data_IF_489053819255
#
_entry.id   IF_489053819255
#
_cell.length_a   1.000
_cell.length_b   1.000
_cell.length_c   1.000
_cell.angle_alpha   90.00
_cell.angle_beta   90.00
_cell.angle_gamma   90.00
#
_symmetry.space_group_name_H-M   'P 1'
#
loop_
_entity.id
_entity.type
_entity.pdbx_description
1 polymer ?
#
# COMPACT_ATOMS: atom_id res chain seq x y z
N UNK A 1 22.63 -9.98 11.06
CA UNK A 1 21.53 -9.41 10.45
C UNK A 1 20.93 -10.18 9.81
N UNK A 2 19.61 -10.55 9.76
CA UNK A 2 18.89 -10.82 8.32
C UNK A 2 19.34 -9.57 7.20
N UNK A 3 19.86 -9.39 6.43
CA UNK A 3 20.00 -8.39 5.42
C UNK A 3 18.85 -8.67 4.29
N UNK A 4 18.28 -7.67 4.17
CA UNK A 4 17.36 -7.16 2.54
C UNK A 4 17.99 -7.10 1.67
N UNK A 5 18.62 -7.64 0.64
CA UNK A 5 19.45 -7.14 -0.57
C UNK A 5 18.87 -6.53 -1.39
N UNK A 6 17.27 -6.69 -1.90
CA UNK A 6 16.48 -5.97 -2.69
C UNK A 6 15.96 -4.53 -1.97
N UNK A 7 16.19 -4.09 -0.48
CA UNK A 7 16.11 -3.02 -0.13
C UNK A 7 17.59 -2.17 0.32
N UNK A 8 19.12 -2.35 -0.26
CA UNK A 8 19.89 -1.99 -0.32
C UNK A 8 20.09 -0.40 -0.83
N UNK A 9 19.23 -0.57 -1.72
CA UNK A 9 19.03 0.56 -2.72
C UNK A 9 17.93 1.97 -2.36
N UNK A 10 16.67 1.32 -1.06
CA UNK A 10 16.08 2.76 -0.80
C UNK A 10 16.82 3.76 -0.11
N UNK A 11 16.63 4.79 -0.63
CA UNK A 11 16.80 6.35 -0.49
C UNK A 11 16.22 6.78 1.19
N UNK A 12 16.95 7.26 1.79
CA UNK A 12 16.58 7.90 3.23
C UNK A 12 15.61 8.51 3.02
N UNK A 13 15.07 9.77 2.21
CA UNK A 13 13.85 10.40 2.16
C UNK A 13 12.71 9.14 2.09
N UNK A 14 12.85 8.39 1.23
CA UNK A 14 11.74 7.25 0.74
C UNK A 14 11.37 6.51 2.07
N UNK A 15 12.10 6.36 3.18
CA UNK A 15 12.24 5.44 4.52
C UNK A 15 10.95 5.74 4.86
N UNK A 16 10.00 6.66 5.55
CA UNK A 16 8.60 6.59 6.03
C UNK A 16 7.73 6.40 4.71
N UNK A 17 8.04 6.23 3.91
CA UNK A 17 7.00 5.87 2.79
C UNK A 17 7.12 4.44 2.57
N UNK A 18 7.86 4.20 2.84
CA UNK A 18 8.28 2.78 2.56
C UNK A 18 7.97 1.79 3.80
N UNK A 19 8.04 2.33 4.87
CA UNK A 19 7.79 1.63 6.21
C UNK A 19 6.25 1.78 6.22
N UNK A 20 5.50 2.62 6.32
CA UNK A 20 4.57 2.95 5.98
C UNK A 20 3.61 1.57 5.30
N UNK A 21 4.05 1.40 3.70
CA UNK A 21 3.54 1.01 2.76
C UNK A 21 3.83 -0.37 3.35
N UNK A 22 5.06 -1.16 3.91
CA UNK A 22 5.20 -2.66 4.31
C UNK A 22 4.12 -2.35 5.43
N UNK A 23 4.26 -2.24 6.22
CA UNK A 23 3.11 -1.65 7.33
C UNK A 23 1.81 -1.59 7.46
N UNK A 24 1.25 -1.05 6.17
CA UNK A 24 -0.13 -1.23 5.96
C UNK A 24 -0.68 -2.39 5.43
N UNK A 25 0.40 -3.40 4.81
CA UNK A 25 0.12 -4.30 3.78
C UNK A 25 -0.11 -5.29 5.19
N UNK A 26 0.59 -5.70 6.25
CA UNK A 26 0.07 -6.37 7.51
C UNK A 26 -0.84 -6.25 8.17
N UNK A 27 -1.20 -4.66 8.10
CA UNK A 27 -2.47 -3.87 9.02
C UNK A 27 -3.92 -4.69 8.13
N UNK A 28 -3.72 -4.08 6.72
CA UNK A 28 -4.70 -4.57 5.93
C UNK A 28 -5.28 -5.89 6.10
N UNK A 29 -4.32 -6.45 5.70
CA UNK A 29 -4.64 -8.81 5.97
C UNK A 29 -4.78 -8.99 7.17
N UNK A 30 -4.16 -8.43 8.11
CA UNK A 30 -3.92 -9.33 9.95
C UNK A 30 -4.54 -8.53 11.03
N UNK A 31 -5.33 -7.08 10.31
CA UNK A 31 -5.84 -6.82 11.16
C UNK A 31 -7.39 -6.16 10.79
N UNK A 32 -8.43 -6.94 10.68
CA UNK A 32 -9.34 -6.07 9.97
C UNK A 32 -10.54 -5.95 10.39
N UNK A 33 -10.58 -6.14 11.88
CA UNK A 33 -11.30 -5.14 12.84
C UNK A 33 -10.53 -4.01 13.04
N UNK A 34 -9.45 -3.16 12.59
CA UNK A 34 -8.87 -2.10 13.13
C UNK A 34 -8.39 -2.08 14.36
N UNK A 35 -7.75 -3.16 14.87
CA UNK A 35 -7.73 -2.67 16.72
C UNK A 35 -6.37 -2.47 16.85
N UNK A 36 -5.69 -1.90 15.85
CA UNK A 36 -4.17 -1.81 15.74
C UNK A 36 -3.11 -2.59 16.73
N UNK A 37 -3.69 -3.85 16.26
CA UNK A 37 -2.85 -5.45 17.08
C UNK A 37 -3.12 -6.26 15.70
N UNK A 38 -1.49 -7.33 15.62
CA UNK A 38 -1.75 -8.27 15.17
C UNK A 38 -1.08 -8.81 16.13
N UNK A 39 -1.73 -10.53 16.15
CA UNK A 39 -1.32 -11.47 16.59
C UNK A 39 -0.02 -12.19 16.45
N UNK A 40 1.21 -12.36 16.62
CA UNK A 40 2.46 -12.93 16.35
C UNK A 40 1.72 -13.98 15.77
N UNK A 41 0.76 -15.13 16.29
CA UNK A 41 0.33 -16.49 15.39
C UNK A 41 0.03 -15.93 14.17
N UNK A 42 -0.76 -15.05 13.83
CA UNK A 42 -1.56 -14.84 12.64
C UNK A 42 -0.50 -13.95 11.81
N UNK A 43 0.18 -13.68 11.90
CA UNK A 43 1.77 -12.88 11.68
C UNK A 43 2.66 -14.14 11.04
N UNK A 44 3.20 -15.22 11.96
CA UNK A 44 3.59 -16.20 11.82
C UNK A 44 3.05 -17.16 10.73
N UNK A 45 2.00 -17.13 10.55
CA UNK A 45 0.73 -17.97 9.57
C UNK A 45 0.41 -17.61 8.17
N UNK A 46 0.84 -16.45 8.24
CA UNK A 46 0.28 -15.31 7.24
C UNK A 46 1.65 -15.80 6.53
N UNK A 47 0.77 -15.40 4.47
CA UNK A 47 1.61 -15.92 3.72
C UNK A 47 2.56 -14.23 3.29
N UNK A 48 1.93 -12.80 3.68
CA UNK A 48 2.77 -11.95 4.14
C UNK A 48 4.04 -11.25 4.11
N UNK A 49 4.32 -12.83 5.40
CA UNK A 49 5.58 -12.89 5.93
C UNK A 49 6.36 -13.74 5.25
N UNK A 50 5.81 -14.43 4.46
CA UNK A 50 6.20 -15.46 3.16
C UNK A 50 7.06 -14.31 1.96
N UNK A 51 6.04 -13.73 1.45
CA UNK A 51 5.93 -12.53 1.12
C UNK A 51 7.33 -11.40 1.16
N UNK A 52 7.19 -11.33 2.29
CA UNK A 52 8.59 -10.49 2.63
C UNK A 52 10.14 -10.69 2.72
N UNK A 53 9.63 -12.42 3.27
CA UNK A 53 11.48 -13.21 2.97
C UNK A 53 11.67 -13.22 1.62
N UNK A 54 10.96 -12.85 0.56
CA UNK A 54 11.51 -13.60 -0.78
C UNK A 54 12.20 -12.53 -0.83
N UNK A 55 12.39 -11.28 -0.48
CA UNK A 55 13.36 -10.13 -0.66
C UNK A 55 15.00 -10.59 0.11
N UNK A 56 14.84 -11.60 0.72
CA UNK A 56 16.35 -11.68 1.30
C UNK A 56 16.85 -12.82 0.14
N UNK A 57 16.48 -13.06 -1.14
CA UNK A 57 16.77 -13.47 -2.22
C UNK A 57 17.34 -12.08 -2.62
N UNK A 58 19.03 -12.46 -3.20
CA UNK A 58 19.90 -11.48 -3.75
C UNK A 58 19.54 -11.56 -5.79
N UNK A 59 18.85 -12.22 -6.30
CA UNK A 59 18.36 -12.78 -7.08
C UNK A 59 16.97 -12.54 -7.30
N UNK A 60 15.74 -11.82 -7.81
CA UNK A 60 14.77 -11.08 -8.31
C UNK A 60 14.57 -10.60 -9.05
N UNK A 61 13.79 -11.03 -10.05
CA UNK A 61 13.64 -10.44 -11.69
C UNK A 61 12.85 -9.23 -11.34
N UNK A 62 12.82 -8.19 -12.49
CA UNK A 62 11.67 -7.06 -12.55
C UNK A 62 10.38 -7.37 -11.88
N UNK A 63 9.80 -8.74 -12.91
CA UNK A 63 8.78 -8.93 -12.69
C UNK A 63 8.34 -9.67 -11.31
N UNK A 64 8.89 -10.44 -10.96
CA UNK A 64 9.25 -10.92 -9.24
C UNK A 64 8.80 -9.57 -8.50
N UNK A 65 9.77 -8.53 -8.43
CA UNK A 65 9.94 -7.43 -7.59
C UNK A 65 8.57 -6.77 -7.55
N UNK A 66 7.90 -6.72 -8.97
CA UNK A 66 6.94 -5.93 -8.80
C UNK A 66 5.99 -6.51 -8.46
N UNK A 67 5.78 -7.96 -8.56
CA UNK A 67 4.59 -8.89 -7.89
C UNK A 67 5.02 -8.81 -6.07
N UNK A 68 5.81 -8.58 -5.96
CA UNK A 68 5.83 -8.11 -4.45
C UNK A 68 5.73 -7.20 -4.08
N UNK A 69 5.24 -6.76 -3.04
CA UNK A 69 4.34 -5.41 -2.16
C UNK A 69 5.60 -4.98 -1.67
N UNK A 70 6.80 -5.75 -1.03
CA UNK A 70 7.49 -5.21 0.15
C UNK A 70 8.81 -4.66 -0.56
N UNK A 71 8.82 -5.07 -1.92
CA UNK A 71 10.01 -3.90 -2.66
C UNK A 71 10.18 -3.20 -2.78
N UNK A 72 11.64 -2.38 -3.57
CA UNK A 72 11.33 -1.59 -3.92
C UNK A 72 10.69 -0.72 -4.97
N UNK A 73 10.73 -1.60 -5.88
CA UNK A 73 10.18 -1.29 -7.32
C UNK A 73 8.35 -1.20 -7.10
N UNK A 74 7.92 -2.37 -6.26
CA UNK A 74 6.54 -1.74 -5.75
C UNK A 74 6.10 -1.09 -5.22
N UNK A 75 6.74 -0.34 -4.08
CA UNK A 75 6.28 0.40 -3.03
C UNK A 75 6.80 2.15 -3.93
N UNK A 76 7.26 2.01 -4.68
CA UNK A 76 7.73 3.10 -5.56
C UNK A 76 6.29 3.52 -6.35
N UNK A 77 6.28 1.91 -7.37
CA UNK A 77 5.23 2.30 -8.22
C UNK A 77 4.06 2.79 -7.37
N UNK A 78 3.88 2.60 -6.48
CA UNK A 78 2.61 3.09 -5.35
C UNK A 78 2.78 4.24 -5.09
N UNK A 79 3.62 4.56 -4.27
CA UNK A 79 4.06 5.96 -4.39
C UNK A 79 4.33 7.13 -5.23
N UNK A 80 4.67 6.65 -6.86
CA UNK A 80 4.12 7.73 -8.32
C UNK A 80 3.12 7.73 -8.59
N UNK A 81 2.34 6.24 -8.51
CA UNK A 81 0.97 6.59 -8.34
C UNK A 81 0.28 7.82 -7.46
N UNK A 82 0.53 7.75 -6.31
CA UNK A 82 -0.02 8.95 -5.01
C UNK A 82 0.56 10.03 -5.96
N UNK A 83 1.92 10.78 -6.23
CA UNK A 83 2.11 11.48 -6.07
C UNK A 83 1.73 12.01 -7.70
N UNK A 84 1.15 11.01 -8.75
CA UNK A 84 0.59 11.58 -10.13
C UNK A 84 -1.14 12.25 -9.65
N UNK A 85 -1.64 11.47 -8.61
CA UNK A 85 -2.82 11.87 -8.57
C UNK A 85 -2.80 13.09 -8.09
N UNK A 86 -1.66 13.33 -6.76
CA UNK A 86 -1.90 15.06 -6.19
C UNK A 86 -1.64 15.91 -7.26
N UNK A 87 -2.27 16.59 -7.69
CA UNK A 87 -2.25 17.65 -8.41
C UNK A 87 -1.84 19.31 -7.93
N UNK A 88 -2.29 19.27 -7.51
CA UNK A 88 -1.92 20.72 -5.90
C UNK A 88 -0.66 20.24 -5.50
N UNK A 89 -0.51 19.22 -5.20
CA UNK A 89 0.54 18.62 -4.38
C UNK A 89 0.50 18.70 -3.06
N UNK A 90 -0.19 19.03 -2.80
CA UNK A 90 -0.77 19.55 -1.03
C UNK A 90 -0.53 18.15 -0.01
N UNK A 91 -0.03 16.88 -0.80
CA UNK A 91 -0.08 15.82 0.11
C UNK A 91 -1.03 15.01 0.28
N UNK A 92 -2.27 15.27 -0.48
CA UNK A 92 -3.16 14.41 0.04
C UNK A 92 -4.75 14.73 -1.61
N UNK A 93 -5.12 13.56 -1.37
CA UNK A 93 -6.28 13.35 -2.78
C UNK A 93 -7.65 13.72 -2.47
N UNK A 94 -8.07 14.59 -3.46
CA UNK A 94 -9.25 15.41 -3.77
C UNK A 94 -9.76 13.72 -4.24
N UNK A 95 -11.50 13.96 -3.78
CA UNK A 95 -12.34 13.14 -5.21
C UNK A 95 -12.16 12.78 -6.01
N UNK A 96 -11.32 14.15 -7.05
CA UNK A 96 -11.57 14.09 -8.31
C UNK A 96 -10.15 13.39 -8.97
N UNK A 97 -9.31 13.77 -7.90
CA UNK A 97 -7.88 12.86 -7.88
C UNK A 97 -7.70 11.71 -7.84
N UNK A 98 -8.73 11.33 -7.21
CA UNK A 98 -8.76 9.81 -6.83
C UNK A 98 -9.52 9.00 -8.15
N UNK A 99 -10.40 10.19 -8.49
CA UNK A 99 -11.10 9.64 -9.79
C UNK A 99 -10.17 8.99 -10.95
N UNK A 100 -8.88 9.67 -11.44
CA UNK A 100 -8.12 9.83 -12.04
C UNK A 100 -7.40 8.53 -12.04
N UNK A 101 -7.37 7.43 -11.02
CA UNK A 101 -6.37 6.55 -10.44
C UNK A 101 -7.56 5.02 -11.41
N UNK A 102 -8.05 4.83 -11.61
CA UNK A 102 -8.49 4.13 -12.74
C UNK A 102 -9.97 4.56 -13.68
N UNK A 103 -10.03 4.45 -14.78
CA UNK A 103 -11.43 4.64 -15.28
C UNK A 103 -12.58 3.90 -15.32
N UNK A 104 -12.64 2.80 -14.52
CA UNK A 104 -13.67 2.17 -14.21
C UNK A 104 -14.15 2.67 -12.71
N UNK A 105 -14.07 3.78 -12.05
CA UNK A 105 -14.26 3.94 -10.63
C UNK A 105 -15.19 5.47 -10.68
N UNK A 106 -16.23 4.67 -10.43
CA UNK A 106 -17.78 5.87 -10.55
C UNK A 106 -17.55 6.62 -9.57
N UNK A 107 -18.60 7.78 -9.87
CA UNK A 107 -18.76 8.75 -8.42
C UNK A 107 -19.07 8.38 -7.57
N UNK A 108 -20.26 7.31 -7.72
CA UNK A 108 -20.90 6.86 -6.09
C UNK A 108 -19.94 5.88 -5.24
N UNK A 109 -19.40 5.22 -6.20
CA UNK A 109 -18.26 4.31 -5.66
C UNK A 109 -16.97 4.98 -4.85
N UNK A 110 -16.62 6.47 -5.53
CA UNK A 110 -15.55 7.38 -5.08
C UNK A 110 -16.39 7.66 -3.37
N UNK A 111 -17.00 8.70 -3.70
CA UNK A 111 -18.17 8.83 -2.34
C UNK A 111 -18.17 8.14 -1.42
N UNK A 112 -18.52 6.62 -1.52
CA UNK A 112 -18.46 5.56 -0.62
C UNK A 112 -16.79 5.33 0.64
N UNK A 113 -16.05 5.63 -0.95
CA UNK A 113 -14.95 5.52 -0.39
C UNK A 113 -14.30 6.54 0.70
N UNK A 114 -14.41 7.75 0.40
CA UNK A 114 -14.59 8.90 1.31
C UNK A 114 -15.70 8.77 2.42
N UNK A 115 -16.08 8.13 2.39
CA UNK A 115 -17.32 8.14 3.70
C UNK A 115 -16.86 7.12 4.66
N UNK A 116 -16.24 6.06 4.00
CA UNK A 116 -15.81 4.90 4.75
C UNK A 116 -14.36 5.16 5.82
N UNK A 117 -13.60 5.87 4.73
CA UNK A 117 -11.89 6.16 5.24
C UNK A 117 -11.96 7.61 6.13
N UNK A 118 -11.33 7.69 7.26
CA UNK A 118 -11.00 9.00 7.81
C UNK A 118 -10.29 9.86 6.37
N UNK A 119 -10.99 11.03 6.71
CA UNK A 119 -10.56 12.31 5.64
C UNK A 119 -10.84 13.43 6.53
N UNK A 120 -9.30 14.15 5.88
CA UNK A 120 -9.16 15.62 6.59
C UNK A 120 -9.76 16.61 5.25
N UNK A 121 -10.54 16.85 5.85
CA UNK A 121 -11.12 18.41 4.95
C UNK A 121 -11.95 17.95 3.48
N UNK A 122 -12.42 16.70 3.44
CA UNK A 122 -12.54 15.72 2.26
C UNK A 122 -11.83 15.27 1.69
N UNK A 123 -10.35 14.97 1.74
CA UNK A 123 -9.28 14.68 1.51
C UNK A 123 -8.40 13.95 2.06
N UNK A 124 -8.22 12.24 1.10
CA UNK A 124 -7.40 11.45 1.54
C UNK A 124 -5.85 11.53 1.24
N UNK A 125 -5.52 10.96 2.43
CA UNK A 125 -4.27 10.97 3.10
C UNK A 125 -3.34 9.62 2.34
N UNK A 126 -2.17 9.48 2.18
CA UNK A 126 -1.30 8.41 1.72
C UNK A 126 -1.74 7.29 2.40
N UNK A 127 -1.55 7.03 3.67
CA UNK A 127 -1.97 5.70 4.41
C UNK A 127 -3.56 4.95 3.84
N UNK A 128 -4.52 5.71 3.96
CA UNK A 128 -5.59 5.62 3.43
C UNK A 128 -5.91 5.17 1.93
N UNK A 129 -4.88 6.14 1.28
CA UNK A 129 -4.83 5.67 -1.05
C UNK A 129 -4.40 3.72 -0.58
N UNK A 130 -2.95 3.69 0.24
CA UNK A 130 -2.58 2.25 0.55
C UNK A 130 -3.53 1.29 0.94
N UNK A 131 -4.53 1.29 1.72
CA UNK A 131 -5.81 0.43 2.09
C UNK A 131 -6.65 0.24 0.91
N UNK A 132 -6.93 1.66 0.08
CA UNK A 132 -7.55 1.43 -1.49
C UNK A 132 -7.14 0.80 -2.43
N UNK A 133 -5.91 0.94 -2.53
CA UNK A 133 -5.15 0.56 -3.64
C UNK A 133 -4.71 -1.49 -2.97
N UNK A 134 -4.61 -1.47 -1.91
CA UNK A 134 -4.78 -3.08 -1.26
C UNK A 134 -6.21 -3.40 -1.66
N UNK A 135 -7.37 -2.89 -1.15
CA UNK A 135 -8.79 -3.39 -2.04
C UNK A 135 -9.04 -3.77 -3.03
N UNK A 136 -8.13 -2.37 -4.21
CA UNK A 136 -8.47 -2.69 -5.49
C UNK A 136 -7.96 -3.63 -6.04
N UNK A 137 -6.11 -4.33 -5.42
CA UNK A 137 -5.64 -5.23 -6.45
C UNK A 137 -6.58 -6.30 -5.76
N UNK A 138 -7.10 -6.43 -5.23
CA UNK A 138 -8.18 -7.84 -4.12
C UNK A 138 -9.69 -7.78 -4.15
N UNK A 139 -10.15 -7.32 -5.51
CA UNK A 139 -11.08 -7.64 -5.29
C UNK A 139 -12.35 -8.60 -5.18
N UNK A 140 -11.45 -9.56 -5.82
CA UNK A 140 -12.59 -11.08 -5.64
C UNK A 140 -11.73 -12.21 -4.81
N UNK A 141 -10.98 -11.13 -3.81
CA UNK A 141 -10.72 -11.84 -2.32
C UNK A 141 -12.46 -11.71 -1.27
N UNK A 142 -12.44 -12.69 -1.03
CA UNK A 142 -13.65 -12.97 0.37
C UNK A 142 -13.37 -12.32 1.67
N UNK A 143 -13.97 -11.23 2.29
CA UNK A 143 -12.89 -10.99 3.21
C UNK A 143 -13.51 -11.52 4.76
#
# INVERSE_FOLDING_TARGET
MPTFPQLENLQEPFYPFYVITAVRKFFFYLDPKRTGKIMIKDMLTSPILAELYELRSTQMSLEDAMGNWFSVQSSLRVYDTYLRLDTDKNGMLKKQELARYSPGLTNIFIDRVFEEYQTYEGEMDYKNFLDFVLAMENKKSPQ
#
